data_IF_973351487441
#
_entry.id   IF_973351487441
#
_cell.length_a   1.000
_cell.length_b   1.000
_cell.length_c   1.000
_cell.angle_alpha   90.00
_cell.angle_beta   90.00
_cell.angle_gamma   90.00
#
_symmetry.space_group_name_H-M   'P 1'
#
loop_
_entity.id
_entity.type
_entity.pdbx_description
1 polymer ?
#
# COMPACT_ATOMS: atom_id res chain seq x y z
N UNK A 1 1.10 33.51 1.59
CA UNK A 1 1.79 33.78 2.65
C UNK A 1 1.79 32.11 3.49
N UNK A 2 0.49 31.71 3.06
CA UNK A 2 0.55 30.04 3.97
C UNK A 2 1.46 28.87 3.75
N UNK A 3 1.95 28.79 2.07
CA UNK A 3 2.64 27.91 2.36
C UNK A 3 3.76 28.04 1.96
N UNK A 4 4.42 29.46 2.16
CA UNK A 4 6.11 29.51 2.81
C UNK A 4 6.01 28.87 4.13
N UNK A 5 5.57 29.24 5.25
CA UNK A 5 5.62 29.20 6.28
C UNK A 5 5.71 28.11 6.62
N UNK A 6 4.26 27.30 6.21
CA UNK A 6 4.25 25.50 6.31
C UNK A 6 5.94 24.79 6.16
N UNK A 7 6.40 25.33 4.94
CA UNK A 7 7.40 24.89 4.01
C UNK A 7 8.35 25.29 5.40
N UNK A 8 8.82 26.42 5.30
CA UNK A 8 9.85 26.69 6.22
C UNK A 8 9.91 25.71 8.28
N UNK A 9 8.63 25.28 8.29
CA UNK A 9 8.26 24.87 9.19
C UNK A 9 8.69 23.22 9.44
N UNK A 10 8.16 23.04 8.37
CA UNK A 10 8.61 21.57 7.47
C UNK A 10 9.76 21.30 7.70
N UNK A 11 10.92 22.15 6.86
CA UNK A 11 12.39 22.39 7.05
C UNK A 11 13.15 22.15 8.17
N UNK A 12 12.77 22.75 9.58
CA UNK A 12 12.84 22.86 10.87
C UNK A 12 12.55 21.42 11.41
N UNK A 13 11.76 21.05 11.08
CA UNK A 13 11.26 19.75 11.24
C UNK A 13 12.69 18.59 11.01
N UNK A 14 12.42 18.69 9.94
CA UNK A 14 13.70 17.77 9.20
C UNK A 14 15.36 18.00 9.58
N UNK A 15 15.39 19.34 10.03
CA UNK A 15 16.53 19.57 10.66
C UNK A 15 16.29 19.18 12.04
N UNK A 16 15.97 19.50 12.88
CA UNK A 16 15.79 18.62 14.42
C UNK A 16 15.83 17.20 14.21
N UNK A 17 15.31 16.23 13.39
CA UNK A 17 15.61 15.15 13.45
C UNK A 17 17.10 14.92 12.99
N UNK A 18 17.83 15.08 12.14
CA UNK A 18 18.86 15.52 11.66
C UNK A 18 19.95 16.04 12.91
N UNK A 19 19.66 17.11 14.06
CA UNK A 19 20.47 17.43 14.71
C UNK A 19 20.47 16.01 16.14
N UNK A 20 19.14 15.53 16.43
CA UNK A 20 19.03 14.71 17.09
C UNK A 20 20.26 13.04 17.00
N UNK A 21 19.71 13.07 15.37
CA UNK A 21 20.91 11.87 14.99
C UNK A 21 21.84 12.54 15.32
N UNK A 22 22.34 13.25 14.88
CA UNK A 22 24.10 14.11 15.13
C UNK A 22 24.21 14.36 16.20
N UNK A 23 23.76 14.18 17.25
CA UNK A 23 23.83 14.54 19.09
C UNK A 23 24.27 12.82 19.48
N UNK A 24 23.53 12.18 18.98
CA UNK A 24 23.49 10.84 18.92
C UNK A 24 24.82 9.99 18.83
N UNK A 25 25.71 10.16 18.22
CA UNK A 25 26.76 10.28 17.57
C UNK A 25 26.08 8.90 16.11
N UNK A 26 24.99 9.04 15.60
CA UNK A 26 24.79 8.72 14.50
C UNK A 26 25.10 9.07 12.97
N UNK A 27 25.62 10.44 13.05
CA UNK A 27 25.80 11.04 11.99
C UNK A 27 26.78 11.47 11.97
N UNK A 28 27.66 11.22 10.89
CA UNK A 28 29.28 11.92 10.76
C UNK A 28 30.01 12.19 9.44
N UNK A 29 30.49 13.25 9.60
CA UNK A 29 31.26 13.40 8.55
C UNK A 29 32.78 12.71 6.99
N UNK A 30 32.26 12.51 6.30
CA UNK A 30 33.61 11.62 5.78
C UNK A 30 33.82 12.04 3.96
N UNK A 31 34.75 11.72 3.73
CA UNK A 31 35.04 11.77 2.29
C UNK A 31 34.69 10.25 1.80
N UNK A 32 33.77 10.01 0.63
CA UNK A 32 33.37 9.46 -0.18
C UNK A 32 34.53 8.76 -1.65
N UNK A 33 34.58 7.82 -2.19
CA UNK A 33 35.08 7.77 -3.44
C UNK A 33 34.49 6.45 -3.99
N UNK A 34 33.14 6.67 -4.74
CA UNK A 34 33.03 5.65 -5.58
C UNK A 34 31.87 5.95 -7.27
N UNK A 35 31.44 4.95 -7.29
CA UNK A 35 30.33 4.53 -8.47
C UNK A 35 29.11 5.41 -7.83
N UNK A 36 28.81 6.37 -8.28
CA UNK A 36 27.18 7.16 -8.17
C UNK A 36 26.44 6.82 -9.45
N UNK A 37 25.36 6.49 -9.28
CA UNK A 37 23.77 6.66 -10.22
C UNK A 37 23.50 8.19 -9.52
N UNK A 38 23.13 8.98 -10.37
CA UNK A 38 22.44 9.99 -10.43
C UNK A 38 20.63 9.84 -10.80
N UNK A 39 20.85 8.85 -11.22
CA UNK A 39 18.77 8.45 -11.86
C UNK A 39 18.52 7.72 -10.96
N UNK A 40 19.52 6.59 -10.14
CA UNK A 40 19.04 5.74 -8.85
C UNK A 40 19.43 6.70 -7.27
N UNK A 41 20.09 7.68 -7.75
CA UNK A 41 20.68 8.27 -6.12
C UNK A 41 21.42 7.07 -5.69
N UNK A 42 21.93 6.60 -5.78
CA UNK A 42 22.77 5.20 -5.28
C UNK A 42 23.80 5.05 -5.59
N UNK A 43 24.93 5.36 -4.19
CA UNK A 43 26.19 4.26 -4.52
C UNK A 43 26.36 2.97 -5.09
N UNK A 44 27.53 2.79 -5.93
CA UNK A 44 27.41 1.25 -6.11
C UNK A 44 28.83 0.90 -5.78
N UNK A 45 29.23 -0.65 -5.68
CA UNK A 45 30.54 -1.23 -5.99
C UNK A 45 30.57 -1.73 -7.15
N UNK A 46 32.13 -1.92 -6.79
CA UNK A 46 32.84 -2.11 -8.52
C UNK A 46 31.96 -3.14 -8.72
N UNK A 47 31.87 -4.38 -7.96
CA UNK A 47 30.85 -5.67 -7.67
C UNK A 47 29.64 -5.20 -8.36
N UNK A 48 29.11 -4.62 -8.47
CA UNK A 48 27.45 -4.14 -8.84
C UNK A 48 27.31 -3.11 -9.98
N UNK A 49 28.38 -3.22 -10.61
CA UNK A 49 28.70 -2.01 -12.04
C UNK A 49 29.03 -3.37 -13.26
N UNK A 50 29.06 -3.13 -14.43
CA UNK A 50 29.07 -3.64 -15.79
C UNK A 50 29.05 -2.58 -16.44
N UNK A 51 30.04 -2.96 -17.78
CA UNK A 51 30.32 -2.06 -18.86
C UNK A 51 29.57 -2.33 -19.77
N UNK A 52 28.46 -1.45 -20.23
CA UNK A 52 27.78 -1.70 -21.23
C UNK A 52 27.93 -0.51 -22.37
N UNK A 53 28.00 -0.14 -23.25
CA UNK A 53 28.36 0.24 -24.75
C UNK A 53 29.47 1.33 -24.26
N UNK A 54 30.43 0.81 -23.57
CA UNK A 54 31.70 1.83 -23.17
C UNK A 54 31.50 2.58 -22.17
N UNK A 55 29.67 2.07 -21.74
CA UNK A 55 29.81 3.20 -20.10
C UNK A 55 29.64 1.99 -18.86
N UNK A 56 30.10 2.79 -18.11
CA UNK A 56 29.88 2.22 -16.46
C UNK A 56 28.28 2.16 -16.09
N UNK A 57 27.76 1.28 -16.15
CA UNK A 57 26.03 1.13 -15.47
C UNK A 57 26.44 0.05 -14.43
N UNK A 58 25.03 0.39 -13.30
CA UNK A 58 24.40 -0.32 -12.59
C UNK A 58 24.15 -1.37 -12.98
N UNK A 59 24.04 -2.84 -12.35
CA UNK A 59 23.74 -4.23 -12.74
C UNK A 59 22.09 -4.19 -12.98
N UNK A 60 21.71 -4.11 -11.65
CA UNK A 60 20.58 -4.00 -11.34
C UNK A 60 19.86 -2.86 -11.97
N UNK A 61 19.55 -1.45 -12.82
CA UNK A 61 19.06 -0.65 -12.90
C UNK A 61 19.20 -0.45 -14.17
N UNK A 62 20.45 -0.56 -14.80
CA UNK A 62 21.33 -0.13 -16.02
C UNK A 62 21.22 1.53 -16.09
N UNK A 63 21.24 2.14 -15.02
CA UNK A 63 21.48 2.99 -15.24
C UNK A 63 23.19 3.33 -15.20
N UNK A 64 23.47 4.60 -15.77
CA UNK A 64 24.17 5.05 -15.69
C UNK A 64 25.07 5.48 -14.47
N UNK A 65 26.84 5.27 -14.41
CA UNK A 65 27.28 5.57 -13.06
C UNK A 65 28.34 6.14 -13.31
N UNK A 66 28.74 7.44 -12.73
CA UNK A 66 30.06 7.66 -12.39
C UNK A 66 30.85 8.21 -11.24
N UNK A 67 32.21 7.88 -11.29
CA UNK A 67 33.19 8.52 -10.07
C UNK A 67 33.06 9.28 -9.60
N UNK A 68 32.77 9.31 -8.17
CA UNK A 68 32.34 10.87 -7.12
C UNK A 68 33.16 10.99 -6.58
N UNK A 69 34.26 11.91 -6.53
CA UNK A 69 35.47 11.81 -5.07
C UNK A 69 34.66 13.24 -4.58
N UNK A 70 33.66 12.57 -3.56
CA UNK A 70 32.67 14.06 -2.15
C UNK A 70 32.92 13.44 -0.76
N UNK A 71 32.58 14.52 -0.46
CA UNK A 71 32.65 14.72 1.46
C UNK A 71 31.48 15.15 1.45
N UNK A 72 30.50 13.74 2.39
CA UNK A 72 29.39 13.64 2.93
C UNK A 72 29.07 13.57 3.63
N UNK A 73 27.87 13.62 4.62
CA UNK A 73 27.95 13.22 5.87
C UNK A 73 26.85 11.62 5.90
N UNK A 74 27.74 11.03 6.83
CA UNK A 74 27.15 9.35 6.51
C UNK A 74 26.19 8.92 8.02
N UNK A 75 25.38 8.51 7.69
CA UNK A 75 24.88 7.98 8.93
C UNK A 75 24.99 6.79 9.53
N UNK A 76 25.42 6.24 10.68
CA UNK A 76 26.42 4.69 11.00
C UNK A 76 25.35 3.98 10.92
N UNK A 77 24.40 3.14 9.57
CA UNK A 77 23.33 2.68 9.53
C UNK A 77 24.51 0.62 10.00
N UNK A 78 25.30 0.80 9.79
CA UNK A 78 25.85 -0.24 9.76
C UNK A 78 26.16 -0.82 11.86
N UNK A 79 25.90 0.39 12.66
CA UNK A 79 25.87 0.01 13.63
C UNK A 79 24.45 -0.33 13.90
N UNK A 80 23.05 -0.34 13.43
CA UNK A 80 22.19 -0.35 13.92
C UNK A 80 21.45 -1.64 13.34
N UNK A 81 22.84 -2.59 12.34
CA UNK A 81 22.23 -4.32 11.81
C UNK A 81 21.87 -5.00 13.00
N UNK A 82 22.41 -5.10 14.05
CA UNK A 82 21.51 -5.99 14.95
C UNK A 82 20.45 -5.74 15.38
N UNK A 83 20.40 -4.22 15.77
CA UNK A 83 18.64 -3.68 16.61
C UNK A 83 18.03 -3.77 15.48
N UNK A 84 18.47 -3.50 14.56
CA UNK A 84 17.40 -4.13 13.15
C UNK A 84 16.62 -5.21 13.30
N UNK A 85 17.44 -6.39 13.08
CA UNK A 85 17.14 -7.60 13.32
C UNK A 85 16.11 -8.41 14.40
N UNK A 86 16.72 -7.57 15.49
CA UNK A 86 16.15 -7.67 17.00
C UNK A 86 14.62 -7.11 16.92
N UNK A 87 14.64 -6.48 16.17
CA UNK A 87 13.82 -5.00 16.08
C UNK A 87 12.37 -6.40 15.45
N UNK A 88 12.88 -6.98 14.43
CA UNK A 88 12.14 -7.42 13.61
C UNK A 88 11.80 -9.16 13.60
N UNK A 89 12.33 -9.64 14.64
CA UNK A 89 12.32 -10.89 15.35
C UNK A 89 11.42 -10.31 16.89
N UNK A 90 10.99 -9.56 17.26
CA UNK A 90 9.59 -9.08 18.50
C UNK A 90 9.23 -8.66 17.96
N UNK A 91 8.75 -8.56 16.32
CA UNK A 91 7.79 -7.74 15.37
C UNK A 91 7.42 -8.49 14.26
N UNK A 92 7.27 -9.51 14.31
CA UNK A 92 7.26 -10.58 13.61
C UNK A 92 6.21 -10.14 12.12
N UNK A 93 4.98 -8.94 12.19
CA UNK A 93 4.36 -8.78 11.15
C UNK A 93 4.82 -7.21 10.95
N UNK A 94 6.09 -6.75 11.14
CA UNK A 94 6.56 -5.35 10.93
C UNK A 94 6.51 -5.30 9.43
N UNK A 95 6.86 -6.24 8.46
CA UNK A 95 7.24 -5.98 7.05
C UNK A 95 6.23 -7.34 6.37
N UNK A 96 4.91 -6.85 5.80
CA UNK A 96 4.72 -7.63 4.70
C UNK A 96 4.81 -6.95 3.14
N UNK A 97 4.49 -8.43 2.50
CA UNK A 97 3.97 -9.31 2.72
C UNK A 97 5.33 -10.74 3.00
N UNK A 98 5.28 -11.55 3.04
CA UNK A 98 6.29 -12.42 3.49
C UNK A 98 7.61 -12.47 2.51
N UNK A 99 7.53 -12.70 1.42
CA UNK A 99 8.09 -12.60 0.26
C UNK A 99 8.97 -11.07 0.58
N UNK A 100 8.89 -9.92 0.73
CA UNK A 100 9.22 -8.61 1.23
C UNK A 100 9.83 -8.53 2.54
N UNK A 101 9.30 -9.67 3.17
CA UNK A 101 9.77 -9.52 4.61
C UNK A 101 11.36 -10.31 4.66
N UNK A 102 11.37 -11.34 3.87
CA UNK A 102 12.53 -12.27 3.39
C UNK A 102 13.86 -11.86 2.75
N UNK A 103 13.10 -10.48 1.98
CA UNK A 103 14.06 -10.23 1.08
C UNK A 103 14.93 -9.24 1.89
N UNK A 104 14.43 -8.13 2.48
CA UNK A 104 14.71 -7.47 4.27
C UNK A 104 15.60 -7.96 5.11
N UNK A 105 15.63 -8.92 5.19
CA UNK A 105 15.94 -9.59 6.25
C UNK A 105 17.24 -10.46 5.58
N UNK A 106 17.23 -10.65 4.71
CA UNK A 106 18.28 -11.54 3.93
C UNK A 106 19.30 -10.24 3.22
N UNK A 107 18.81 -9.28 3.26
CA UNK A 107 19.93 -7.42 3.13
C UNK A 107 20.29 -7.58 4.28
N UNK A 108 19.74 -7.35 5.02
CA UNK A 108 20.55 -6.54 6.45
C UNK A 108 21.47 -7.80 7.03
N UNK A 109 21.08 -9.29 7.08
CA UNK A 109 22.17 -9.96 7.31
C UNK A 109 23.44 -10.20 6.20
N UNK A 110 22.95 -9.93 4.86
CA UNK A 110 24.48 -9.85 4.35
C UNK A 110 25.57 -8.53 4.52
N UNK A 111 25.33 -7.59 5.37
CA UNK A 111 25.51 -6.46 6.33
C UNK A 111 25.72 -5.33 5.86
N UNK A 112 25.17 -4.01 6.59
CA UNK A 112 24.82 -3.41 6.23
C UNK A 112 25.98 -1.68 6.25
N UNK A 113 26.14 -1.34 5.02
CA UNK A 113 27.14 0.25 5.33
C UNK A 113 26.38 1.67 5.30
N UNK A 114 27.57 1.76 5.75
CA UNK A 114 26.77 3.61 5.92
C UNK A 114 26.25 4.43 5.35
N UNK A 115 25.32 4.74 5.48
CA UNK A 115 24.58 5.94 4.55
C UNK A 115 24.72 6.69 3.98
N UNK A 116 25.37 7.58 3.00
CA UNK A 116 25.42 8.97 2.91
C UNK A 116 24.27 9.97 2.86
N UNK A 117 23.88 10.14 3.60
CA UNK A 117 22.41 11.38 3.89
C UNK A 117 22.93 13.14 3.95
N UNK A 118 23.95 13.29 2.72
CA UNK A 118 23.63 14.36 2.03
C UNK A 118 24.50 15.05 1.13
N UNK A 119 24.39 15.84 0.21
CA UNK A 119 24.76 16.03 -1.07
C UNK A 119 25.37 17.42 -1.27
N UNK A 120 26.75 17.19 -1.84
CA UNK A 120 27.10 18.72 -2.55
C UNK A 120 27.00 19.38 -3.72
N UNK A 121 26.77 18.37 -4.30
CA UNK A 121 26.19 18.38 -6.20
C UNK A 121 25.42 19.00 -6.73
N UNK A 122 24.31 19.81 -5.61
CA UNK A 122 23.44 20.57 -5.69
C UNK A 122 22.77 21.24 -4.68
N UNK A 123 22.21 22.70 -4.70
CA UNK A 123 22.01 23.67 -4.03
C UNK A 123 20.43 23.31 -3.24
N UNK A 124 19.82 23.19 -4.35
CA UNK A 124 18.26 22.83 -3.78
C UNK A 124 17.74 22.24 -2.47
N UNK A 125 17.28 22.13 -1.28
CA UNK A 125 16.80 21.06 -0.63
C UNK A 125 16.80 21.90 0.59
N UNK A 126 16.79 20.78 1.77
CA UNK A 126 16.95 21.28 2.74
C UNK A 126 18.56 21.15 3.53
N UNK A 127 19.70 22.75 3.68
CA UNK A 127 20.34 22.68 4.03
C UNK A 127 20.85 22.15 5.68
N UNK A 128 21.88 21.57 5.36
CA UNK A 128 22.23 20.74 7.03
C UNK A 128 22.71 21.77 8.04
N UNK A 129 22.10 21.66 8.88
CA UNK A 129 22.28 22.65 10.34
C UNK A 129 23.77 22.95 10.62
N UNK A 130 23.93 24.39 10.03
CA UNK A 130 25.92 24.65 10.70
C UNK A 130 26.68 24.28 9.76
N UNK A 131 26.11 23.89 8.06
CA UNK A 131 26.75 23.60 6.96
C UNK A 131 25.88 23.57 5.71
N UNK A 132 26.26 25.03 5.18
CA UNK A 132 25.50 25.27 3.93
C UNK A 132 25.86 25.14 2.74
N UNK A 133 26.81 24.20 2.71
CA UNK A 133 27.43 23.51 1.45
C UNK A 133 26.95 21.81 1.36
N UNK A 134 26.30 21.59 2.15
CA UNK A 134 25.73 20.19 1.91
C UNK A 134 24.21 20.24 2.00
N UNK A 135 23.53 19.57 1.24
CA UNK A 135 22.05 19.82 1.23
C UNK A 135 21.66 18.42 2.08
N UNK A 136 20.66 18.02 2.95
CA UNK A 136 20.24 16.94 3.79
C UNK A 136 19.91 15.89 2.31
N UNK A 137 19.90 14.97 2.47
CA UNK A 137 19.65 13.48 1.10
C UNK A 137 18.19 13.49 1.56
N UNK A 138 17.45 13.07 -0.08
CA UNK A 138 16.04 13.51 0.30
C UNK A 138 15.47 12.53 0.75
N UNK A 139 15.85 11.28 0.76
CA UNK A 139 15.31 10.19 1.83
C UNK A 139 15.52 10.14 3.34
N UNK A 140 16.17 10.96 3.58
CA UNK A 140 15.92 11.49 5.20
C UNK A 140 14.59 12.53 5.36
N UNK A 141 14.95 13.57 4.66
CA UNK A 141 13.74 14.24 4.02
C UNK A 141 12.51 14.09 3.88
N UNK A 142 12.33 13.33 2.98
CA UNK A 142 11.16 12.79 2.58
C UNK A 142 10.37 11.41 3.84
N UNK A 143 11.07 11.21 4.56
CA UNK A 143 11.08 9.94 5.82
C UNK A 143 10.33 10.14 7.08
N UNK A 144 10.98 11.49 7.28
CA UNK A 144 10.52 12.69 7.80
C UNK A 144 8.89 13.38 7.60
N UNK A 145 8.79 13.55 6.73
CA UNK A 145 7.09 13.63 6.64
C UNK A 145 6.32 13.13 7.30
N UNK A 146 6.32 11.62 7.44
CA UNK A 146 5.14 10.90 8.29
C UNK A 146 5.12 11.26 9.45
N UNK A 147 6.21 11.73 9.94
CA UNK A 147 6.05 12.74 11.93
C UNK A 147 6.20 13.84 12.00
N UNK A 148 6.86 14.69 10.73
CA UNK A 148 5.86 16.14 10.42
C UNK A 148 4.46 16.67 10.52
N UNK A 149 3.58 15.98 9.83
CA UNK A 149 2.44 16.16 9.61
C UNK A 149 1.84 15.79 11.05
N UNK A 150 2.23 15.16 11.48
CA UNK A 150 1.86 15.26 13.31
C UNK A 150 2.54 16.08 14.58
N UNK A 151 2.73 17.15 13.91
CA UNK A 151 3.61 18.19 14.64
C UNK A 151 4.66 17.67 15.61
N UNK A 152 5.65 17.02 15.18
CA UNK A 152 6.78 16.42 15.36
C UNK A 152 8.01 17.70 15.41
N UNK A 153 8.93 18.30 16.66
CA UNK A 153 9.39 17.26 17.40
C UNK A 153 8.04 17.07 19.00
N UNK A 154 7.37 18.08 19.09
CA UNK A 154 6.44 18.14 19.95
C UNK A 154 5.75 16.58 19.90
N UNK A 155 6.58 15.92 20.58
CA UNK A 155 5.40 14.35 21.04
C UNK A 155 4.59 14.32 21.89
N UNK A 156 4.26 15.52 22.51
CA UNK A 156 2.78 15.57 23.21
C UNK A 156 2.19 16.35 22.53
N UNK A 157 1.43 16.50 21.01
CA UNK A 157 0.73 16.53 20.56
C UNK A 157 -0.80 15.65 20.31
N UNK A 158 -2.14 15.94 20.96
CA UNK A 158 -2.61 15.42 20.05
C UNK A 158 -2.35 14.29 19.14
N UNK A 159 -2.02 14.75 18.02
CA UNK A 159 -2.39 14.61 16.60
C UNK A 159 -0.86 13.57 16.68
N UNK A 160 0.09 13.43 17.12
CA UNK A 160 1.12 12.50 17.57
C UNK A 160 0.80 11.34 18.37
N UNK A 161 0.29 11.64 19.65
CA UNK A 161 -0.06 10.58 20.36
C UNK A 161 -1.22 9.42 19.60
N UNK A 162 -1.91 10.48 18.98
CA UNK A 162 -3.19 9.66 18.20
C UNK A 162 -2.72 9.14 16.99
N UNK A 163 -2.09 9.13 15.91
CA UNK A 163 -1.51 8.80 15.24
C UNK A 163 -0.23 8.08 14.86
N UNK A 164 0.79 8.13 15.70
CA UNK A 164 1.91 7.24 15.79
C UNK A 164 1.91 6.68 17.24
N UNK A 165 2.85 5.39 16.93
CA UNK A 165 3.03 4.78 15.89
C UNK A 165 2.27 4.53 14.66
N UNK A 166 2.05 4.85 13.23
CA UNK A 166 1.50 4.17 12.23
C UNK A 166 0.75 2.80 12.14
N UNK A 167 -0.68 2.64 11.91
CA UNK A 167 -0.41 1.54 12.05
C UNK A 167 -0.02 0.70 11.06
N UNK A 168 -0.33 0.99 9.86
CA UNK A 168 0.88 0.66 8.54
C UNK A 168 1.36 1.74 7.20
N UNK A 169 2.13 1.52 7.27
CA UNK A 169 2.59 2.38 5.87
C UNK A 169 3.02 1.62 4.32
N UNK A 170 1.65 1.54 3.91
CA UNK A 170 1.97 1.45 2.46
C UNK A 170 2.32 2.23 1.37
N UNK A 171 3.29 0.82 0.77
CA UNK A 171 4.39 1.73 -0.01
C UNK A 171 4.56 0.58 -1.51
N UNK A 172 5.08 1.28 -2.51
CA UNK A 172 5.87 0.15 -3.55
C UNK A 172 7.38 -0.21 -3.20
N UNK A 173 7.20 -1.23 -3.71
CA UNK A 173 8.28 -2.39 -3.23
C UNK A 173 9.50 -1.81 -3.57
N UNK A 174 9.95 -1.13 -4.78
CA UNK A 174 11.00 -0.17 -4.87
C UNK A 174 11.27 0.88 -3.62
N UNK A 175 10.63 1.14 -3.03
CA UNK A 175 10.92 2.15 -2.06
C UNK A 175 11.17 1.22 -0.51
N UNK A 176 11.21 -0.24 -0.63
CA UNK A 176 11.17 -1.02 0.95
C UNK A 176 12.37 -1.14 1.59
N UNK A 177 13.23 -0.89 0.95
CA UNK A 177 15.02 -0.65 1.89
C UNK A 177 14.51 0.75 2.79
N UNK A 178 13.85 1.69 1.69
CA UNK A 178 13.84 3.26 2.56
C UNK A 178 12.78 3.35 3.90
N UNK A 179 12.06 2.11 4.08
CA UNK A 179 10.85 2.36 4.61
C UNK A 179 10.91 0.86 5.56
N UNK A 180 11.42 -0.21 5.21
CA UNK A 180 11.57 -1.03 6.20
C UNK A 180 13.15 -1.67 7.17
N UNK A 181 14.19 -0.65 6.32
CA UNK A 181 15.53 -0.72 6.86
C UNK A 181 16.02 0.85 7.42
N UNK A 182 15.83 2.01 6.39
CA UNK A 182 16.74 3.09 6.74
C UNK A 182 15.59 3.89 7.72
N UNK A 183 14.30 3.84 7.75
CA UNK A 183 13.32 4.78 8.46
C UNK A 183 12.98 4.32 9.70
N UNK A 184 13.41 2.52 10.60
CA UNK A 184 13.48 2.47 11.32
C UNK A 184 14.74 2.51 12.17
N UNK A 185 15.56 2.51 11.15
CA UNK A 185 17.12 2.59 12.01
C UNK A 185 17.20 4.45 12.36
N UNK A 186 17.00 5.14 11.84
CA UNK A 186 16.31 6.57 11.93
C UNK A 186 15.85 6.86 13.15
N UNK A 187 14.28 6.85 12.80
CA UNK A 187 13.55 6.46 14.46
C UNK A 187 14.22 6.09 15.47
N UNK A 188 14.69 4.48 15.59
CA UNK A 188 15.43 4.28 16.68
C UNK A 188 16.51 4.93 17.23
N UNK A 189 17.55 5.42 16.36
CA UNK A 189 18.31 6.29 16.60
C UNK A 189 18.14 7.65 17.62
N UNK A 190 16.94 8.65 16.93
CA UNK A 190 16.25 9.38 17.82
C UNK A 190 15.19 9.09 18.28
N UNK A 191 15.52 7.83 19.29
CA UNK A 191 14.81 7.42 20.11
C UNK A 191 13.05 7.35 19.92
N UNK A 192 12.60 7.20 18.54
CA UNK A 192 11.06 7.05 18.66
C UNK A 192 10.71 5.85 18.02
N UNK A 193 9.59 5.16 18.63
CA UNK A 193 9.05 4.02 18.17
C UNK A 193 8.58 3.83 16.73
N UNK A 194 9.18 2.91 15.88
CA UNK A 194 8.94 2.60 14.39
C UNK A 194 7.18 2.56 14.47
N UNK A 195 7.10 2.56 13.28
CA UNK A 195 5.47 2.13 12.91
C UNK A 195 5.19 0.72 13.23
N UNK A 196 3.93 0.44 13.40
CA UNK A 196 3.73 -1.06 13.36
C UNK A 196 3.81 -1.92 12.36
N UNK A 197 3.05 -1.43 11.13
CA UNK A 197 4.04 -2.35 10.16
C UNK A 197 4.44 -1.38 8.71
N UNK A 198 5.08 -1.97 7.70
CA UNK A 198 5.48 -1.98 6.22
C UNK A 198 4.70 -3.02 5.69
N UNK A 199 3.84 -2.08 4.54
CA UNK A 199 3.62 -3.19 3.95
C UNK A 199 4.00 -2.71 2.12
N UNK A 200 4.48 -3.28 1.35
CA UNK A 200 5.21 -3.78 0.28
C UNK A 200 4.15 -4.17 -0.56
N UNK A 201 3.57 -3.22 -1.49
CA UNK A 201 2.85 -3.41 -2.53
C UNK A 201 3.76 -3.61 -3.81
N UNK A 202 3.37 -4.24 -4.87
CA UNK A 202 4.01 -4.53 -6.42
C UNK A 202 3.39 -3.52 -7.36
N UNK A 203 3.86 -3.65 -8.37
CA UNK A 203 3.35 -2.59 -9.63
C UNK A 203 2.34 -2.93 -10.46
N UNK A 204 1.56 -1.97 -10.72
CA UNK A 204 0.56 -2.03 -11.68
C UNK A 204 1.41 -2.47 -13.35
N UNK A 205 1.12 -3.08 -13.98
CA UNK A 205 2.04 -3.51 -15.16
C UNK A 205 0.95 -3.51 -16.66
N UNK A 206 1.21 -3.10 -17.71
CA UNK A 206 0.26 -3.17 -18.73
C UNK A 206 0.73 -3.83 -19.74
N UNK A 207 0.43 -5.12 -19.89
CA UNK A 207 0.87 -6.29 -21.03
C UNK A 207 2.23 -6.91 -20.46
N UNK A 208 2.07 -6.75 -18.99
CA UNK A 208 3.53 -6.87 -18.26
C UNK A 208 4.81 -6.55 -18.68
N UNK A 209 4.57 -5.17 -18.76
CA UNK A 209 5.44 -4.69 -18.99
C UNK A 209 4.85 -3.40 -17.81
N UNK A 210 6.39 -2.69 -17.31
CA UNK A 210 5.96 -1.45 -16.56
C UNK A 210 5.72 -0.49 -17.42
N UNK A 211 4.33 0.04 -16.95
CA UNK A 211 4.44 1.51 -17.33
C UNK A 211 4.95 2.61 -17.80
N UNK A 212 5.28 3.41 -18.91
CA UNK A 212 6.35 4.10 -19.20
C UNK A 212 6.05 5.12 -20.47
N UNK A 213 6.08 6.27 -19.84
CA UNK A 213 5.58 7.19 -21.51
C UNK A 213 6.47 7.24 -22.48
N UNK A 214 7.45 6.84 -22.39
CA UNK A 214 8.27 6.33 -23.28
C UNK A 214 7.82 5.53 -24.26
N UNK A 215 7.04 4.30 -23.44
CA UNK A 215 6.71 3.15 -24.49
C UNK A 215 5.36 3.62 -24.63
N UNK A 216 4.62 4.64 -24.41
CA UNK A 216 3.14 5.02 -24.81
C UNK A 216 1.97 3.92 -24.03
N UNK A 217 2.52 3.07 -23.37
CA UNK A 217 1.90 1.49 -22.22
C UNK A 217 1.31 2.45 -20.97
N UNK A 218 0.82 3.87 -20.88
CA UNK A 218 0.23 4.27 -19.72
C UNK A 218 -1.01 4.42 -20.26
N UNK A 219 -2.14 3.71 -18.92
CA UNK A 219 -3.25 3.30 -19.32
C UNK A 219 -3.72 4.66 -18.65
N UNK A 220 -4.22 5.67 -18.65
CA UNK A 220 -4.44 6.85 -18.14
C UNK A 220 -5.88 6.92 -16.89
N UNK A 221 -5.59 6.80 -16.12
CA UNK A 221 -7.20 6.54 -14.67
C UNK A 221 -7.82 7.72 -15.15
N UNK A 222 -8.21 8.61 -15.56
CA UNK A 222 -8.93 9.32 -15.65
C UNK A 222 -9.64 9.31 -17.07
N UNK A 223 -9.03 9.14 -18.15
CA UNK A 223 -9.90 8.31 -18.89
C UNK A 223 -10.32 7.49 -19.16
N UNK A 224 -9.94 6.30 -17.89
CA UNK A 224 -10.85 5.48 -18.07
C UNK A 224 -12.38 5.64 -16.85
N UNK A 225 -12.15 6.51 -16.14
CA UNK A 225 -12.93 6.83 -14.96
C UNK A 225 -14.18 7.78 -16.07
N UNK A 226 -13.46 8.67 -16.69
CA UNK A 226 -14.87 8.77 -17.72
C UNK A 226 -15.57 8.02 -18.74
N UNK A 227 -14.93 6.97 -19.20
CA UNK A 227 -15.81 5.89 -19.82
C UNK A 227 -16.13 5.04 -19.06
N UNK A 228 -15.80 4.36 -17.88
CA UNK A 228 -16.63 3.30 -17.08
C UNK A 228 -16.94 4.11 -15.30
N UNK A 229 -16.32 5.05 -15.11
CA UNK A 229 -16.72 5.61 -14.03
C UNK A 229 -15.68 5.27 -12.89
N UNK A 230 -15.48 5.73 -11.67
CA UNK A 230 -15.35 5.50 -10.88
C UNK A 230 -14.40 3.99 -10.20
N UNK A 231 -16.25 3.67 -9.80
CA UNK A 231 -16.33 2.70 -8.93
C UNK A 231 -15.64 1.27 -9.82
N UNK A 232 -16.62 1.15 -10.76
CA UNK A 232 -15.80 0.20 -11.71
C UNK A 232 -14.41 0.23 -11.60
N UNK A 233 -13.75 1.03 -11.81
CA UNK A 233 -11.86 1.39 -11.79
C UNK A 233 -11.54 0.84 -10.55
N UNK A 234 -11.86 1.35 -9.53
CA UNK A 234 -11.23 1.01 -7.80
C UNK A 234 -12.05 -0.68 -7.84
N UNK A 235 -12.99 -1.43 -7.89
CA UNK A 235 -13.47 -2.20 -8.14
C UNK A 235 -12.10 -3.07 -8.94
N UNK A 236 -12.27 -3.37 -10.06
CA UNK A 236 -11.09 -4.15 -10.92
C UNK A 236 -9.51 -3.95 -10.38
N UNK A 237 -9.44 -2.80 -9.98
CA UNK A 237 -7.83 -2.79 -9.32
C UNK A 237 -7.49 -3.60 -8.51
N UNK A 238 -8.45 -3.39 -7.22
CA UNK A 238 -8.51 -4.11 -5.85
C UNK A 238 -8.85 -5.38 -6.28
N UNK A 239 -9.63 -5.87 -7.34
CA UNK A 239 -10.12 -7.17 -7.60
C UNK A 239 -8.87 -8.31 -7.93
N UNK A 240 -8.20 -7.83 -8.96
CA UNK A 240 -7.40 -8.53 -10.29
C UNK A 240 -6.01 -8.25 -9.78
N UNK A 241 -5.52 -7.47 -9.26
CA UNK A 241 -4.49 -6.69 -8.75
C UNK A 241 -4.30 -7.77 -7.14
N UNK A 242 -3.64 -8.75 -7.15
CA UNK A 242 -2.93 -9.53 -6.19
C UNK A 242 -2.68 -8.63 -5.58
N UNK A 243 -2.82 -7.80 -3.98
CA UNK A 243 -2.26 -6.99 -3.13
C UNK A 243 -1.06 -7.70 -2.44
N UNK A 244 0.17 -6.43 -2.92
CA UNK A 244 1.46 -7.32 -2.84
C UNK A 244 2.44 -8.20 -3.66
N UNK A 245 1.52 -8.30 -4.60
CA UNK A 245 2.31 -8.81 -6.28
C UNK A 245 1.90 -7.81 -7.33
N UNK A 246 2.85 -7.91 -8.06
CA UNK A 246 2.65 -7.46 -9.42
C UNK A 246 0.99 -7.47 -9.74
N UNK A 247 0.53 -6.86 -10.99
CA UNK A 247 -0.60 -6.91 -11.37
C UNK A 247 -1.01 -6.47 -12.77
N UNK A 248 -1.05 -7.01 -13.57
CA UNK A 248 -1.32 -6.95 -14.83
C UNK A 248 -2.41 -6.54 -15.72
N UNK A 249 -3.22 -5.35 -15.62
CA UNK A 249 -4.00 -4.55 -16.34
C UNK A 249 -3.81 -4.29 -17.70
N UNK A 250 -5.44 -4.73 -18.26
CA UNK A 250 -5.88 -4.15 -19.64
C UNK A 250 -7.58 -3.61 -19.55
N UNK A 251 -7.16 -2.81 -20.60
CA UNK A 251 -8.68 -2.46 -21.03
C UNK A 251 -9.92 -3.80 -21.24
N UNK A 252 -9.76 -4.76 -21.35
CA UNK A 252 -10.14 -5.84 -22.04
C UNK A 252 -10.49 -6.70 -20.87
N UNK A 253 -9.59 -6.82 -19.97
CA UNK A 253 -9.75 -7.50 -18.13
C UNK A 253 -10.70 -6.34 -17.46
N UNK A 254 -11.17 -5.38 -17.52
CA UNK A 254 -11.49 -4.43 -16.94
C UNK A 254 -13.10 -4.69 -17.28
N UNK A 255 -13.04 -4.68 -18.86
CA UNK A 255 -14.76 -4.68 -19.51
C UNK A 255 -15.32 -6.38 -19.03
N UNK A 256 -14.70 -7.15 -18.76
CA UNK A 256 -14.84 -8.51 -18.43
C UNK A 256 -15.73 -8.25 -17.34
N UNK A 257 -14.35 -8.25 -16.08
CA UNK A 257 -14.60 -7.59 -14.44
C UNK A 257 -15.98 -7.11 -14.63
N UNK A 258 -16.24 -5.81 -15.34
CA UNK A 258 -17.18 -5.01 -15.19
C UNK A 258 -18.38 -5.79 -15.82
N UNK A 259 -18.28 -6.55 -16.77
CA UNK A 259 -19.80 -7.23 -17.12
C UNK A 259 -19.75 -8.60 -16.34
N UNK A 260 -19.01 -9.34 -15.58
CA UNK A 260 -18.97 -10.93 -15.28
C UNK A 260 -19.77 -10.66 -13.76
N UNK A 261 -18.70 -9.14 -12.94
CA UNK A 261 -19.20 -9.26 -11.92
C UNK A 261 -19.81 -8.28 -11.03
N UNK A 262 -19.91 -6.70 -11.70
CA UNK A 262 -21.07 -5.91 -11.45
C UNK A 262 -22.14 -6.41 -12.26
N UNK A 263 -22.23 -6.32 -13.31
CA UNK A 263 -23.67 -6.11 -14.61
C UNK A 263 -24.06 -7.75 -14.06
N UNK A 264 -23.82 -9.13 -14.52
CA UNK A 264 -24.10 -10.25 -14.60
C UNK A 264 -24.49 -11.07 -12.94
N UNK A 265 -23.94 -10.94 -12.31
CA UNK A 265 -24.00 -10.99 -10.94
C UNK A 265 -24.57 -9.86 -10.38
N UNK A 266 -23.80 -9.17 -9.77
CA UNK A 266 -24.36 -8.10 -8.81
C UNK A 266 -25.85 -7.16 -9.06
N UNK A 267 -25.10 -6.56 -10.08
CA UNK A 267 -26.62 -5.98 -11.21
C UNK A 267 -27.70 -6.58 -11.27
N UNK A 268 -27.66 -8.12 -12.30
CA UNK A 268 -28.65 -8.93 -12.83
C UNK A 268 -29.64 -9.47 -11.20
N UNK A 269 -28.68 -9.75 -10.15
CA UNK A 269 -29.67 -10.19 -8.77
C UNK A 269 -29.83 -9.31 -8.31
N UNK A 270 -29.68 -7.99 -8.11
CA UNK A 270 -30.28 -6.49 -7.63
C UNK A 270 -31.57 -6.38 -8.70
N UNK A 271 -31.61 -6.49 -10.13
CA UNK A 271 -32.61 -6.37 -11.05
C UNK A 271 -33.62 -7.38 -11.20
N UNK A 272 -33.49 -8.46 -11.16
CA UNK A 272 -34.31 -9.60 -10.69
C UNK A 272 -35.18 -9.80 -9.45
N UNK A 273 -34.13 -9.26 -8.49
CA UNK A 273 -35.21 -9.31 -6.92
C UNK A 273 -36.23 -8.13 -7.23
N UNK A 274 -35.46 -7.20 -7.62
CA UNK A 274 -35.77 -5.91 -7.07
C UNK A 274 -37.80 -6.00 -7.59
N UNK A 275 -37.49 -6.27 -9.82
CA UNK A 275 -38.66 -6.44 -10.36
C UNK A 275 -39.46 -7.76 -9.94
N UNK A 276 -39.27 -9.00 -9.21
CA UNK A 276 -39.92 -9.82 -8.68
C UNK A 276 -40.65 -9.24 -7.57
N UNK A 277 -40.33 -7.53 -6.42
CA UNK A 277 -41.03 -7.63 -5.33
C UNK A 277 -41.65 -6.64 -6.31
N UNK A 278 -41.14 -5.76 -7.10
CA UNK A 278 -42.19 -5.00 -7.68
C UNK A 278 -43.21 -5.50 -8.28
N UNK A 279 -43.02 -6.72 -8.98
CA UNK A 279 -44.20 -7.37 -9.91
C UNK A 279 -45.06 -8.24 -9.12
N UNK A 280 -44.89 -8.64 -7.87
CA UNK A 280 -45.59 -9.70 -7.11
C UNK A 280 -45.65 -9.78 -5.79
N UNK A 281 -45.09 -8.14 -4.96
CA UNK A 281 -45.55 -8.53 -3.43
C UNK A 281 -46.18 -6.88 -3.67
N UNK A 282 -47.04 -6.33 -4.80
CA UNK A 282 -47.29 -4.69 -4.40
C UNK A 282 -46.48 -3.85 -4.26
N UNK A 283 -44.95 -3.80 -4.72
CA UNK A 283 -43.34 -3.28 -3.96
C UNK A 283 -43.60 -2.94 -3.32
N UNK A 284 -43.75 -3.46 -1.77
CA UNK A 284 -43.17 -4.10 -0.43
C UNK A 284 -42.60 -5.12 -0.28
N UNK A 285 -41.58 -5.10 0.18
CA UNK A 285 -40.70 -6.07 0.61
C UNK A 285 -41.75 -6.76 1.93
N UNK A 286 -41.71 -8.21 1.49
CA UNK A 286 -42.64 -9.07 2.33
C UNK A 286 -42.19 -8.91 3.69
N UNK A 287 -43.13 -9.27 4.78
CA UNK A 287 -43.05 -9.49 6.39
C UNK A 287 -42.38 -10.60 6.47
N UNK A 288 -41.17 -10.41 7.18
CA UNK A 288 -40.37 -12.36 8.11
C UNK A 288 -41.19 -13.11 8.25
N UNK A 289 -41.42 -14.33 7.55
CA UNK A 289 -41.85 -15.39 8.27
C UNK A 289 -40.78 -16.24 9.19
N UNK A 290 -41.23 -17.54 9.28
CA UNK A 290 -39.85 -18.69 9.48
C UNK A 290 -39.21 -18.98 8.58
N UNK A 291 -38.23 -19.48 8.70
CA UNK A 291 -37.35 -19.74 7.94
C UNK A 291 -36.86 -20.80 7.63
N UNK A 292 -36.55 -21.59 6.61
CA UNK A 292 -36.72 -23.33 6.55
C UNK A 292 -35.42 -23.02 6.22
N UNK A 293 -34.25 -24.60 6.39
CA UNK A 293 -33.47 -24.79 7.20
C UNK A 293 -32.02 -24.57 5.78
N UNK A 294 -32.44 -24.46 4.61
CA UNK A 294 -31.60 -23.62 3.44
C UNK A 294 -31.18 -22.00 3.47
N UNK A 295 -32.64 -21.53 4.33
CA UNK A 295 -32.34 -20.26 4.47
C UNK A 295 -31.59 -19.87 5.65
N UNK A 296 -31.71 -20.58 6.87
CA UNK A 296 -30.91 -20.49 7.51
C UNK A 296 -29.34 -20.63 7.38
N UNK A 297 -29.22 -21.91 6.56
CA UNK A 297 -27.75 -22.35 6.07
C UNK A 297 -27.06 -21.00 5.37
N UNK A 298 -27.60 -20.36 4.48
CA UNK A 298 -27.06 -19.43 3.52
C UNK A 298 -26.73 -18.05 4.65
N UNK A 299 -27.88 -17.89 5.37
CA UNK A 299 -27.72 -16.64 6.32
C UNK A 299 -26.48 -16.68 7.51
N UNK A 300 -26.55 -18.03 7.89
CA UNK A 300 -25.76 -18.30 8.77
C UNK A 300 -23.79 -18.38 8.19
N UNK A 301 -24.10 -18.50 6.76
CA UNK A 301 -22.39 -18.54 6.49
C UNK A 301 -22.17 -17.35 5.60
N UNK A 302 -22.91 -16.43 5.91
CA UNK A 302 -22.75 -14.54 5.37
C UNK A 302 -22.64 -14.20 6.92
N UNK A 303 -23.08 -14.84 8.06
CA UNK A 303 -22.73 -14.18 9.39
C UNK A 303 -21.43 -14.83 10.26
N UNK A 304 -21.59 -16.20 9.87
CA UNK A 304 -20.06 -16.86 10.48
C UNK A 304 -18.91 -16.48 10.01
N UNK A 305 -18.71 -15.78 9.33
CA UNK A 305 -16.95 -15.28 8.61
C UNK A 305 -16.89 -13.80 8.66
N UNK A 306 -17.58 -13.01 9.20
CA UNK A 306 -17.25 -11.26 9.28
C UNK A 306 -16.13 -11.15 10.26
N UNK A 307 -15.73 -12.16 11.38
CA UNK A 307 -14.47 -12.07 11.91
C UNK A 307 -13.15 -12.22 11.32
N UNK A 308 -13.47 -13.52 10.61
CA UNK A 308 -12.58 -13.69 9.45
C UNK A 308 -12.31 -12.72 8.46
N UNK A 309 -13.61 -12.38 7.75
CA UNK A 309 -13.13 -10.76 6.73
C UNK A 309 -12.79 -9.86 7.42
N UNK A 310 -12.71 -8.98 8.53
CA UNK A 310 -11.99 -8.33 9.12
C UNK A 310 -10.93 -8.25 9.62
N UNK A 311 -10.33 -9.69 10.13
CA UNK A 311 -8.86 -9.99 9.77
C UNK A 311 -8.38 -9.90 8.71
N UNK A 312 -8.88 -10.48 7.43
CA UNK A 312 -8.15 -10.37 5.99
C UNK A 312 -7.92 -8.84 6.04
N UNK A 313 -9.13 -7.89 5.81
CA UNK A 313 -8.75 -6.54 5.67
C UNK A 313 -7.70 -5.89 6.42
N UNK A 314 -7.15 -6.54 8.35
CA UNK A 314 -6.25 -5.85 8.88
C UNK A 314 -5.15 -6.16 8.11
N UNK A 315 -5.01 -7.74 7.90
CA UNK A 315 -3.87 -8.26 7.19
C UNK A 315 -3.44 -7.80 5.63
N UNK A 316 -4.08 -6.61 4.97
CA UNK A 316 -4.79 -6.30 3.95
C UNK A 316 -4.42 -7.31 2.89
N UNK A 317 -5.10 -8.43 3.13
CA UNK A 317 -6.00 -9.69 1.73
C UNK A 317 -6.84 -8.92 1.84
N UNK A 318 -6.97 -7.98 0.92
CA UNK A 318 -8.03 -7.40 0.65
C UNK A 318 -8.77 -8.30 -1.17
N UNK A 319 -8.15 -8.70 -1.73
CA UNK A 319 -8.48 -9.57 -2.53
C UNK A 319 -9.32 -10.88 -2.30
N UNK A 320 -9.18 -11.50 -0.87
CA UNK A 320 -10.08 -12.22 -0.24
C UNK A 320 -11.19 -12.13 0.16
N UNK A 321 -11.30 -10.94 0.78
CA UNK A 321 -12.26 -9.66 1.05
C UNK A 321 -13.50 -9.68 -0.12
N UNK A 322 -12.90 -9.36 -1.08
CA UNK A 322 -13.83 -8.89 -2.48
C UNK A 322 -14.32 -10.60 -3.17
N UNK A 323 -13.18 -11.24 -3.15
CA UNK A 323 -13.48 -12.93 -3.45
C UNK A 323 -14.64 -13.62 -3.14
N UNK A 324 -14.67 -13.55 -1.44
CA UNK A 324 -15.57 -14.27 -0.56
C UNK A 324 -16.89 -13.17 -1.03
N UNK A 325 -17.15 -12.28 -0.93
CA UNK A 325 -18.33 -11.11 -1.27
C UNK A 325 -18.99 -11.95 -3.30
N UNK A 326 -18.15 -11.86 -3.90
CA UNK A 326 -18.16 -12.37 -4.80
C UNK A 326 -18.71 -13.46 -5.44
N UNK A 327 -18.10 -14.53 -4.82
CA UNK A 327 -18.75 -15.69 -4.46
C UNK A 327 -20.13 -16.07 -3.63
N UNK A 328 -20.48 -15.16 -2.68
CA UNK A 328 -21.96 -14.94 -2.02
C UNK A 328 -23.30 -14.30 -2.73
N UNK A 329 -22.46 -13.65 -3.49
CA UNK A 329 -23.46 -12.83 -4.77
C UNK A 329 -23.46 -14.25 -5.69
N UNK A 330 -23.18 -14.81 -6.20
CA UNK A 330 -23.23 -15.98 -7.24
C UNK A 330 -24.04 -17.10 -6.71
N UNK A 331 -23.66 -17.19 -5.26
CA UNK A 331 -24.65 -18.01 -4.50
C UNK A 331 -26.39 -17.97 -4.36
N UNK A 332 -26.36 -16.58 -3.75
CA UNK A 332 -27.18 -15.57 -3.85
C UNK A 332 -28.32 -15.99 -5.20
N UNK A 333 -27.65 -15.39 -5.98
CA UNK A 333 -28.38 -15.93 -7.42
C UNK A 333 -28.85 -17.17 -7.43
N UNK A 334 -27.71 -18.07 -7.67
CA UNK A 334 -28.12 -19.49 -7.33
C UNK A 334 -29.37 -20.05 -6.65
N UNK A 335 -29.55 -19.38 -5.61
CA UNK A 335 -30.41 -19.58 -4.31
C UNK A 335 -31.87 -18.85 -4.97
N UNK A 336 -31.56 -17.81 -5.85
CA UNK A 336 -33.08 -17.57 -6.06
C UNK A 336 -33.65 -18.36 -7.47
N UNK A 337 -32.52 -18.82 -7.91
CA UNK A 337 -33.26 -19.62 -8.51
C UNK A 337 -33.24 -20.59 -8.10
N UNK A 338 -32.91 -21.31 -7.95
CA UNK A 338 -33.26 -22.88 -7.01
C UNK A 338 -34.59 -22.94 -6.31
N UNK A 339 -34.90 -21.67 -5.88
CA UNK A 339 -36.31 -21.25 -4.49
C UNK A 339 -37.57 -21.29 -6.01
N UNK A 340 -37.45 -20.67 -7.08
CA UNK A 340 -38.19 -20.57 -7.85
C UNK A 340 -39.68 -20.00 -7.81
N UNK A 341 -39.31 -18.30 -7.24
CA UNK A 341 -40.65 -17.77 -6.23
C UNK A 341 -41.51 -17.58 -7.02
N UNK A 342 -41.61 -17.42 -8.41
CA UNK A 342 -42.75 -17.11 -9.45
C UNK A 342 -43.60 -18.64 -9.82
N UNK A 343 -42.78 -19.55 -9.15
CA UNK A 343 -43.58 -20.74 -8.81
C UNK A 343 -44.74 -20.81 -7.83
N UNK A 344 -44.46 -20.49 -7.01
CA UNK A 344 -44.97 -20.46 -5.76
C UNK A 344 -46.13 -19.56 -5.47
N UNK A 345 -47.06 -20.19 -5.36
CA UNK A 345 -48.37 -20.20 -5.35
C UNK A 345 -49.25 -19.25 -3.82
N UNK A 346 -48.64 -19.60 -2.79
CA UNK A 346 -48.53 -19.19 -1.48
C UNK A 346 -47.78 -17.92 -1.29
N UNK A 347 -48.65 -17.05 -1.04
CA UNK A 347 -47.85 -15.46 -0.28
C UNK A 347 -46.89 -15.47 0.91
N UNK A 348 -47.34 -16.23 1.69
CA UNK A 348 -46.72 -16.85 2.93
C UNK A 348 -45.00 -17.67 2.30
N UNK A 349 -44.98 -18.38 1.58
CA UNK A 349 -44.17 -18.84 0.86
C UNK A 349 -42.81 -17.96 0.35
N UNK A 350 -43.87 -17.06 -0.29
CA UNK A 350 -42.65 -16.29 -1.65
C UNK A 350 -41.99 -15.47 -0.64
N UNK A 351 -42.63 -14.99 0.61
CA UNK A 351 -41.71 -14.06 1.49
C UNK A 351 -40.45 -14.70 2.07
N UNK A 352 -40.37 -15.76 1.63
CA UNK A 352 -39.23 -16.58 2.72
C UNK A 352 -37.86 -15.91 1.83
N UNK A 353 -37.94 -16.10 0.60
CA UNK A 353 -36.52 -15.68 -0.73
C UNK A 353 -36.74 -14.45 -1.00
N UNK A 354 -37.10 -13.64 -0.30
CA UNK A 354 -36.48 -12.29 0.04
C UNK A 354 -36.28 -11.88 0.98
N UNK A 355 -36.53 -11.92 2.22
CA UNK A 355 -36.06 -12.26 3.78
C UNK A 355 -34.16 -11.84 3.85
N UNK A 356 -33.67 -12.54 2.83
CA UNK A 356 -31.91 -12.44 2.88
C UNK A 356 -31.78 -11.29 2.20
N UNK A 357 -32.07 -10.38 1.47
CA UNK A 357 -31.90 -9.17 1.58
C UNK A 357 -32.08 -8.11 2.15
N UNK A 358 -33.07 -8.28 2.75
CA UNK A 358 -33.35 -7.30 3.97
C UNK A 358 -32.31 -7.26 5.61
N UNK A 359 -31.54 -8.87 5.69
CA UNK A 359 -30.56 -9.00 6.85
C UNK A 359 -29.10 -8.24 5.89
N UNK A 360 -28.83 -7.97 5.36
CA UNK A 360 -28.01 -7.47 4.25
C UNK A 360 -27.81 -5.40 4.85
N UNK A 361 -29.31 -5.20 4.82
CA UNK A 361 -29.57 -3.44 4.88
C UNK A 361 -29.52 -2.90 6.38
N UNK A 362 -29.64 -4.01 7.26
CA UNK A 362 -30.08 -3.81 8.82
C UNK A 362 -29.27 -4.46 9.77
N UNK A 363 -28.21 -4.14 9.89
CA UNK A 363 -27.03 -4.55 10.50
C UNK A 363 -25.43 -3.98 10.50
N UNK A 364 -25.55 -2.39 9.73
CA UNK A 364 -25.28 -1.59 9.71
C UNK A 364 -25.75 -0.30 10.72
#
# INVERSE_FOLDING_TARGET
RSSSAASDVYKRQVQYLWEELKKNDDIYLSKYSGWYSVSDEAFYNEDEIEDLDNKKVAISSKSPVEWVDEESYFFRLSKWEKALLEFYEKNPDFISPASRKNEVISFVKSGLKDLSVSRKSFSWGIKVPNDDDHVIYVWLDALTNYISALNYPNKDDELFKKFWPASVHIIGKDILRFHAIYWPAFLLAAKITPPKKVYGHGWILSNEEKMSKSKGNILDPLEIIKQYGLDPLRYYLIKEVSFGNDGNISQERLEDCINSDLANNFGNLCQRVSAFVIKNCDSKVPEKIKFENDDIKILDEYSQNLDKLRSEIDNQNINYYIDYIVNRLFEANKYFNDQEPWKKKDDKIRSVSYTHLRAHETRY
#
